data_IF_202115428901
#
_entry.id   IF_202115428901
#
_cell.length_a   1.000
_cell.length_b   1.000
_cell.length_c   1.000
_cell.angle_alpha   90.00
_cell.angle_beta   90.00
_cell.angle_gamma   90.00
#
_symmetry.space_group_name_H-M   'P 1'
#
loop_
_entity.id
_entity.type
_entity.pdbx_description
1 polymer ?
#
# COMPACT_ATOMS: atom_id res chain seq x y z
N UNK A 1 -13.12 10.81 -2.63
CA UNK A 1 -14.09 10.34 -1.75
C UNK A 1 -13.82 11.16 -0.58
N UNK A 2 -12.28 10.88 0.44
CA UNK A 2 -12.14 11.17 1.37
C UNK A 2 -11.91 13.18 1.48
N UNK A 3 -11.61 13.28 -0.45
CA UNK A 3 -11.27 14.78 -0.08
C UNK A 3 -11.92 15.52 -0.44
N UNK A 4 -13.45 14.57 -0.95
CA UNK A 4 -14.85 15.33 -1.65
C UNK A 4 -14.53 16.15 -3.25
N UNK A 5 -12.98 16.02 -3.96
CA UNK A 5 -12.68 16.77 -4.86
C UNK A 5 -12.13 15.32 -5.97
N UNK A 6 -12.95 15.62 -7.13
CA UNK A 6 -12.88 15.05 -8.29
C UNK A 6 -11.53 14.90 -8.34
N UNK A 7 -11.38 16.54 -8.60
CA UNK A 7 -9.48 17.04 -9.09
C UNK A 7 -8.48 15.80 -8.47
N UNK A 8 -8.81 15.85 -7.25
CA UNK A 8 -7.56 15.26 -5.80
C UNK A 8 -7.67 14.19 -6.67
N UNK A 9 -8.88 12.79 -6.78
CA UNK A 9 -8.87 11.95 -7.47
C UNK A 9 -8.49 11.74 -8.53
N UNK A 10 -8.54 12.77 -9.37
CA UNK A 10 -8.04 12.19 -10.55
C UNK A 10 -6.47 12.65 -10.77
N UNK A 11 -5.84 13.69 -9.69
CA UNK A 11 -4.53 13.63 -9.56
C UNK A 11 -3.57 12.11 -8.93
N UNK A 12 -4.65 12.07 -7.78
CA UNK A 12 -4.43 10.67 -7.26
C UNK A 12 -3.76 9.65 -7.77
N UNK A 13 -4.96 9.37 -9.25
CA UNK A 13 -5.07 8.72 -10.32
C UNK A 13 -3.50 8.53 -11.23
N UNK A 14 -3.62 9.65 -11.50
CA UNK A 14 -2.27 10.07 -12.55
C UNK A 14 -1.13 10.04 -11.64
N UNK A 15 -0.64 10.40 -10.70
CA UNK A 15 0.39 10.51 -9.64
C UNK A 15 0.33 8.65 -9.40
N UNK A 16 -0.27 7.93 -9.31
CA UNK A 16 -0.36 6.28 -9.27
C UNK A 16 -0.03 5.56 -10.57
N UNK A 17 -0.34 6.14 -11.63
CA UNK A 17 -0.30 5.66 -13.33
C UNK A 17 1.14 6.20 -13.73
N UNK A 18 1.25 7.45 -13.57
CA UNK A 18 2.64 8.42 -14.02
C UNK A 18 3.75 8.45 -12.92
N UNK A 19 3.72 7.31 -12.02
CA UNK A 19 4.65 7.42 -11.00
C UNK A 19 6.27 7.01 -11.63
N UNK A 20 6.97 8.08 -12.06
CA UNK A 20 8.19 8.15 -12.11
C UNK A 20 9.18 8.60 -11.29
N UNK A 21 9.61 8.40 -11.32
CA UNK A 21 11.08 9.23 -10.95
C UNK A 21 11.40 10.68 -11.29
N UNK A 22 11.95 11.58 -10.13
CA UNK A 22 12.70 13.18 -11.16
C UNK A 22 13.53 13.08 -11.79
N UNK A 23 13.93 12.12 -12.39
CA UNK A 23 15.17 11.65 -13.30
C UNK A 23 14.87 12.28 -14.49
N UNK A 24 13.38 12.24 -14.79
CA UNK A 24 13.10 12.58 -16.47
C UNK A 24 13.37 13.87 -16.59
N UNK A 25 12.75 15.09 -15.47
CA UNK A 25 13.18 16.14 -15.29
C UNK A 25 14.96 16.50 -14.91
N UNK A 26 15.69 16.24 -14.36
CA UNK A 26 16.99 16.64 -14.51
C UNK A 26 17.44 16.28 -15.53
N UNK A 27 17.35 15.22 -16.46
CA UNK A 27 17.89 14.89 -17.67
C UNK A 27 17.05 16.00 -18.61
N UNK A 28 15.86 15.97 -18.57
CA UNK A 28 15.49 17.57 -19.46
C UNK A 28 16.00 18.45 -19.17
N UNK A 29 16.03 18.83 -17.93
CA UNK A 29 16.84 19.97 -17.75
C UNK A 29 18.29 20.31 -18.20
N UNK A 30 19.16 19.31 -18.13
CA UNK A 30 20.81 19.00 -18.39
C UNK A 30 20.82 19.37 -19.93
N UNK A 31 19.70 18.35 -20.33
CA UNK A 31 19.57 18.32 -22.30
C UNK A 31 19.10 19.58 -22.90
N UNK A 32 18.31 20.35 -22.34
CA UNK A 32 17.23 21.41 -22.49
C UNK A 32 18.88 22.57 -22.86
N UNK A 33 19.35 22.39 -21.28
CA UNK A 33 20.36 23.52 -21.57
C UNK A 33 22.01 22.85 -22.49
N UNK A 34 22.14 22.41 -22.63
CA UNK A 34 23.19 21.97 -23.79
C UNK A 34 22.46 22.03 -25.36
N UNK A 35 21.28 21.92 -25.72
CA UNK A 35 20.56 22.12 -26.56
C UNK A 35 20.33 21.08 -27.62
N UNK A 36 20.44 19.96 -27.07
CA UNK A 36 20.29 18.62 -27.95
C UNK A 36 19.48 17.56 -27.34
N UNK A 37 18.59 18.26 -26.31
CA UNK A 37 17.43 17.53 -25.76
C UNK A 37 16.56 16.45 -26.87
N UNK A 38 15.96 17.08 -27.63
CA UNK A 38 15.52 16.24 -28.93
C UNK A 38 16.07 14.78 -29.55
N UNK A 39 17.73 15.70 -29.89
CA UNK A 39 18.68 14.37 -30.62
C UNK A 39 18.43 13.35 -29.35
N UNK A 40 18.95 13.43 -28.32
CA UNK A 40 19.43 13.13 -27.21
C UNK A 40 18.18 12.08 -26.87
N UNK A 41 16.75 12.37 -26.80
CA UNK A 41 15.23 11.54 -26.57
C UNK A 41 15.41 10.98 -27.80
N UNK A 42 15.57 11.39 -29.21
CA UNK A 42 15.24 10.28 -29.82
C UNK A 42 15.92 8.96 -30.35
N UNK A 43 17.28 8.88 -29.67
CA UNK A 43 18.03 8.42 -29.82
C UNK A 43 18.78 7.72 -28.22
N UNK A 44 17.85 7.64 -27.67
CA UNK A 44 17.82 7.53 -26.17
C UNK A 44 16.84 5.73 -26.08
N UNK A 45 18.06 4.84 -26.07
CA UNK A 45 17.53 3.15 -26.06
C UNK A 45 17.78 2.74 -24.21
N UNK A 46 18.25 3.53 -23.46
CA UNK A 46 18.41 3.25 -22.29
C UNK A 46 17.17 3.53 -21.28
N UNK A 47 17.12 3.79 -20.34
CA UNK A 47 16.53 3.73 -18.83
C UNK A 47 17.29 5.25 -18.75
N UNK A 48 16.62 6.20 -18.09
CA UNK A 48 17.06 7.49 -17.77
C UNK A 48 17.21 7.61 -16.41
N UNK A 49 18.01 7.44 -15.88
CA UNK A 49 18.44 7.31 -14.24
C UNK A 49 19.93 7.65 -13.80
N UNK A 50 19.60 7.96 -12.51
CA UNK A 50 20.72 9.06 -12.12
C UNK A 50 21.50 8.29 -10.81
N UNK A 51 21.09 7.41 -9.94
CA UNK A 51 21.33 6.26 -9.11
C UNK A 51 21.30 4.81 -9.42
N UNK A 52 21.96 3.85 -8.82
CA UNK A 52 22.37 2.76 -9.37
C UNK A 52 20.77 1.71 -8.98
N UNK A 53 19.97 2.13 -8.56
CA UNK A 53 18.68 1.56 -7.76
C UNK A 53 17.46 2.36 -8.71
N UNK A 54 17.66 3.29 -9.35
CA UNK A 54 16.59 4.17 -9.99
C UNK A 54 16.10 3.62 -11.31
N UNK A 55 16.25 1.78 -11.35
CA UNK A 55 15.41 0.47 -12.33
C UNK A 55 14.05 0.40 -11.76
N UNK A 56 13.87 1.22 -10.70
CA UNK A 56 12.46 1.39 -10.14
C UNK A 56 11.48 2.53 -11.01
N UNK A 57 12.01 3.50 -11.65
CA UNK A 57 11.56 4.10 -12.92
C UNK A 57 10.92 3.55 -13.80
N UNK A 58 11.12 2.63 -14.20
CA UNK A 58 10.53 1.65 -15.01
C UNK A 58 9.56 1.17 -14.33
N UNK A 59 9.06 1.47 -13.08
CA UNK A 59 7.67 0.57 -12.10
C UNK A 59 6.39 0.02 -13.07
N UNK A 60 6.14 1.57 -13.63
CA UNK A 60 4.76 1.30 -14.41
C UNK A 60 4.87 -0.04 -15.87
N UNK A 61 6.33 0.10 -16.24
CA UNK A 61 6.20 -0.70 -17.31
C UNK A 61 6.40 -2.34 -16.75
N UNK A 62 7.22 -2.40 -15.72
CA UNK A 62 7.69 -3.22 -15.60
C UNK A 62 6.78 -4.04 -14.35
N UNK A 63 5.72 -3.25 -14.00
CA UNK A 63 4.40 -3.81 -12.64
C UNK A 63 3.60 -4.26 -13.35
N UNK A 64 2.82 -2.92 -14.34
CA UNK A 64 2.05 -3.01 -14.46
C UNK A 64 2.02 -3.74 -15.75
N UNK A 65 2.71 -3.76 -16.88
CA UNK A 65 2.64 -4.51 -18.00
C UNK A 65 3.04 -6.03 -17.59
N UNK A 66 4.10 -6.30 -17.26
CA UNK A 66 4.56 -7.60 -16.85
C UNK A 66 3.79 -8.33 -15.63
N UNK A 67 3.77 -7.45 -14.78
CA UNK A 67 3.06 -7.86 -13.48
C UNK A 67 1.66 -7.89 -12.84
N UNK A 68 0.62 -8.25 -13.84
CA UNK A 68 -0.67 -8.35 -14.14
C UNK A 68 -1.19 -8.56 -12.76
N UNK A 69 -0.40 -9.57 -12.18
CA UNK A 69 -0.77 -9.98 -10.76
C UNK A 69 -0.73 -8.80 -9.81
N UNK A 70 0.43 -8.26 -9.88
CA UNK A 70 0.25 -6.76 -8.79
C UNK A 70 -1.09 -6.01 -8.72
N UNK A 71 -1.28 -5.59 -10.41
CA UNK A 71 -2.65 -4.60 -10.88
C UNK A 71 -3.97 -5.33 -9.91
N UNK A 72 -4.04 -6.88 -10.23
CA UNK A 72 -5.19 -7.69 -9.43
C UNK A 72 -4.97 -7.28 -7.86
N UNK A 73 -4.05 -7.85 -7.80
CA UNK A 73 -3.74 -7.82 -6.24
C UNK A 73 -4.15 -6.04 -5.22
N UNK A 74 -3.88 -5.35 -6.17
CA UNK A 74 -3.90 -3.51 -6.02
C UNK A 74 -5.55 -3.51 -5.42
N UNK A 75 -6.00 -4.07 -7.10
CA UNK A 75 -7.47 -3.58 -6.87
C UNK A 75 -8.55 -4.33 -5.76
N UNK A 76 -7.59 -5.08 -5.42
CA UNK A 76 -8.80 -6.42 -4.64
C UNK A 76 -8.56 -5.73 -2.83
N UNK A 77 -7.10 -5.28 -2.68
CA UNK A 77 -6.98 -4.45 -1.67
C UNK A 77 -7.90 -2.78 -1.45
N UNK A 78 -7.55 -1.87 -2.60
CA UNK A 78 -8.55 -1.13 -2.73
C UNK A 78 -9.88 -1.51 -2.86
N UNK A 79 -10.99 -2.60 -3.12
CA UNK A 79 -11.96 -2.91 -2.75
C UNK A 79 -12.14 -3.56 -1.38
N UNK A 80 -11.37 -4.25 -0.44
CA UNK A 80 -11.41 -4.05 1.46
C UNK A 80 -11.82 -2.58 1.48
N UNK A 81 -10.29 -2.07 1.35
CA UNK A 81 -10.36 -0.49 2.10
C UNK A 81 -11.62 0.26 1.80
N UNK A 82 -12.06 -0.12 0.56
CA UNK A 82 -13.29 1.10 0.30
C UNK A 82 -14.70 0.19 1.37
N UNK A 83 -15.20 -1.02 1.65
CA UNK A 83 -15.71 -1.29 2.30
C UNK A 83 -15.25 -0.85 3.63
N UNK A 84 -14.34 -0.90 4.10
CA UNK A 84 -13.65 -0.47 5.68
C UNK A 84 -13.91 1.11 6.11
N UNK A 85 -13.38 1.80 4.73
CA UNK A 85 -13.68 3.41 4.67
C UNK A 85 -14.74 4.20 5.33
N UNK A 86 -16.13 3.78 5.07
CA UNK A 86 -17.44 3.96 5.58
C UNK A 86 -16.86 4.16 7.23
N UNK A 87 -16.55 3.03 7.74
CA UNK A 87 -16.52 2.54 9.16
C UNK A 87 -15.65 3.57 10.09
N UNK A 88 -14.97 4.34 9.11
CA UNK A 88 -13.56 5.26 9.19
C UNK A 88 -14.50 6.73 9.70
N UNK A 89 -15.05 6.92 8.34
CA UNK A 89 -15.76 8.21 8.30
C UNK A 89 -17.00 8.26 9.34
N UNK A 90 -17.46 7.61 9.51
CA UNK A 90 -18.98 7.53 10.88
C UNK A 90 -18.22 7.87 11.92
N UNK A 91 -16.83 6.96 12.25
CA UNK A 91 -15.74 7.45 13.33
C UNK A 91 -15.33 8.56 13.88
N UNK A 92 -15.22 9.30 12.60
CA UNK A 92 -14.13 10.91 12.38
C UNK A 92 -15.38 11.84 12.82
N UNK A 93 -17.02 11.16 12.04
CA UNK A 93 -17.70 11.95 11.92
C UNK A 93 -18.36 12.50 13.67
N UNK A 94 -17.96 11.13 14.34
CA UNK A 94 -17.71 11.80 16.20
C UNK A 94 -18.01 13.27 16.75
N UNK A 95 -18.77 14.26 17.50
CA UNK A 95 -18.23 15.27 18.18
C UNK A 95 -16.97 15.28 19.26
N UNK A 96 -16.70 14.49 19.52
CA UNK A 96 -15.88 14.01 20.91
C UNK A 96 -14.49 14.09 20.07
N UNK A 97 -13.23 14.88 20.92
CA UNK A 97 -12.09 15.68 20.28
C UNK A 97 -11.44 15.78 21.28
N UNK A 98 -9.79 15.66 21.07
CA UNK A 98 -8.97 15.44 21.32
C UNK A 98 -8.66 13.51 22.47
N UNK A 99 -8.51 13.61 23.58
CA UNK A 99 -8.15 12.97 24.67
C UNK A 99 -9.40 11.84 24.80
N UNK A 100 -10.85 12.75 25.06
CA UNK A 100 -11.91 12.16 25.29
C UNK A 100 -11.99 11.16 23.89
N UNK A 101 -12.02 11.33 22.75
CA UNK A 101 -12.24 10.59 21.54
C UNK A 101 -11.04 9.75 21.79
N UNK A 102 -10.11 10.07 22.11
CA UNK A 102 -8.98 8.42 21.97
C UNK A 102 -9.56 7.72 23.25
N UNK A 103 -9.38 8.22 24.30
CA UNK A 103 -10.50 6.87 25.28
C UNK A 103 -11.58 6.45 24.73
N UNK A 104 -12.83 7.22 24.06
CA UNK A 104 -14.11 6.74 23.49
C UNK A 104 -13.70 5.21 22.58
N UNK A 105 -12.39 5.43 21.79
CA UNK A 105 -11.67 4.78 20.49
C UNK A 105 -11.04 3.39 21.03
N UNK A 106 -11.01 3.25 22.34
CA UNK A 106 -10.05 2.31 23.32
C UNK A 106 -10.39 1.81 23.99
N UNK A 107 -11.32 2.42 25.02
CA UNK A 107 -11.43 2.31 26.08
C UNK A 107 -13.26 1.75 26.38
N UNK A 108 -13.63 1.95 25.34
CA UNK A 108 -15.58 1.76 25.45
C UNK A 108 -15.92 0.51 25.07
N UNK A 109 -16.67 -0.09 25.38
CA UNK A 109 -17.10 -1.24 25.23
C UNK A 109 -17.64 -1.24 23.57
N UNK A 110 -17.99 -0.36 23.18
CA UNK A 110 -18.46 0.12 21.85
C UNK A 110 -17.51 -0.38 20.88
N UNK A 111 -16.16 0.35 21.55
CA UNK A 111 -15.21 0.22 20.38
C UNK A 111 -14.55 -1.00 19.94
N UNK A 112 -15.11 -1.90 20.84
CA UNK A 112 -14.64 -3.52 20.68
C UNK A 112 -16.22 -4.37 20.53
N UNK A 113 -17.10 -3.79 20.42
CA UNK A 113 -18.16 -4.65 19.92
C UNK A 113 -17.97 -5.06 18.09
N UNK A 114 -18.69 -6.35 17.92
CA UNK A 114 -18.97 -6.30 16.15
C UNK A 114 -19.65 -5.82 15.79
N UNK A 115 -19.23 -5.03 14.86
CA UNK A 115 -20.71 -4.09 13.59
C UNK A 115 -20.78 -5.05 12.64
N UNK A 116 -19.78 -5.98 12.13
CA UNK A 116 -20.89 -6.40 10.57
C UNK A 116 -19.44 -7.33 10.41
N UNK A 117 -19.46 -8.51 11.24
CA UNK A 117 -18.97 -9.98 11.15
C UNK A 117 -18.61 -10.55 9.91
N UNK A 118 -20.02 -10.31 9.45
CA UNK A 118 -19.89 -11.22 8.19
C UNK A 118 -19.17 -10.71 6.69
N UNK A 119 -19.45 -9.81 6.71
CA UNK A 119 -18.24 -8.64 5.85
C UNK A 119 -17.40 -8.71 6.41
N UNK A 120 -16.75 -8.24 7.71
CA UNK A 120 -15.46 -8.63 8.06
C UNK A 120 -14.59 -10.26 7.68
N UNK A 121 -15.46 -11.27 7.98
CA UNK A 121 -15.19 -13.03 7.15
C UNK A 121 -14.96 -12.85 5.67
N UNK A 122 -15.85 -12.12 5.02
CA UNK A 122 -15.68 -12.03 3.47
C UNK A 122 -14.39 -11.37 2.95
N UNK A 123 -14.46 -10.40 3.57
CA UNK A 123 -13.10 -9.80 3.52
C UNK A 123 -11.80 -9.83 3.72
N UNK A 124 -11.77 -10.83 4.49
CA UNK A 124 -10.25 -11.67 5.42
C UNK A 124 -10.43 -13.12 4.55
N UNK A 125 -11.65 -13.59 3.94
CA UNK A 125 -11.58 -14.46 2.65
C UNK A 125 -10.81 -13.66 1.45
N UNK A 126 -11.76 -13.22 0.86
CA UNK A 126 -10.97 -12.73 -0.52
C UNK A 126 -9.64 -11.98 -0.24
N UNK A 127 -9.23 -11.08 0.69
CA UNK A 127 -7.74 -10.75 0.94
C UNK A 127 -6.76 -12.06 0.78
N UNK A 128 -7.35 -13.18 1.87
CA UNK A 128 -6.14 -14.13 2.48
C UNK A 128 -6.35 -15.03 0.59
N UNK A 129 -7.13 -15.33 -0.14
CA UNK A 129 -7.16 -15.90 -1.20
C UNK A 129 -6.43 -14.72 -2.60
N UNK A 130 -6.17 -13.77 -2.47
CA UNK A 130 -5.16 -12.77 -3.10
C UNK A 130 -3.59 -12.82 -3.00
N UNK A 131 -3.48 -13.42 -1.77
CA UNK A 131 -1.98 -13.68 -1.46
C UNK A 131 -1.27 -14.34 -2.09
N UNK A 132 -1.93 -15.24 -3.00
CA UNK A 132 -1.54 -15.97 -4.14
C UNK A 132 -1.23 -14.96 -5.24
N UNK A 133 -1.88 -13.98 -5.74
CA UNK A 133 -1.36 -13.09 -6.56
C UNK A 133 -0.39 -12.34 -6.51
N UNK A 134 -0.50 -11.94 -4.97
CA UNK A 134 -0.25 -10.43 -4.57
C UNK A 134 0.30 -10.52 -2.81
N UNK A 135 0.95 -11.42 -2.55
CA UNK A 135 1.15 -10.95 -0.86
C UNK A 135 1.70 -9.49 -0.61
N UNK A 136 2.40 -9.04 -1.12
CA UNK A 136 2.63 -7.58 -1.03
C UNK A 136 1.65 -6.62 -0.85
N UNK A 137 0.67 -6.80 -1.98
CA UNK A 137 -0.61 -5.83 -1.34
C UNK A 137 -1.30 -6.55 -0.57
N UNK A 138 -1.27 -7.94 -0.20
CA UNK A 138 -2.07 -8.18 1.09
C UNK A 138 -1.58 -7.55 2.64
N UNK A 139 -0.35 -7.49 2.88
CA UNK A 139 0.24 -7.05 3.94
C UNK A 139 0.12 -5.45 3.57
N UNK A 140 0.16 -5.03 2.91
CA UNK A 140 -0.05 -3.40 2.60
C UNK A 140 -1.66 -3.02 3.14
N UNK A 141 -2.38 -3.98 2.56
CA UNK A 141 -3.86 -3.49 2.78
C UNK A 141 -4.04 -3.68 4.50
N UNK A 142 -3.70 -5.16 4.60
CA UNK A 142 -3.86 -5.29 6.47
C UNK A 142 -2.70 -4.15 7.36
N UNK A 143 -2.18 -3.52 6.95
CA UNK A 143 -1.14 -2.43 7.86
C UNK A 143 -2.34 -1.23 7.40
N UNK A 144 -2.92 -0.85 6.40
CA UNK A 144 -3.65 0.11 6.38
C UNK A 144 -4.90 -0.05 6.96
N UNK A 145 -5.73 -1.33 7.20
CA UNK A 145 -6.64 -1.32 7.78
C UNK A 145 -6.68 -1.63 9.23
N UNK A 146 -4.77 -1.78 9.83
CA UNK A 146 -4.56 -1.68 10.86
C UNK A 146 -4.59 -0.42 11.36
N UNK A 147 -4.73 0.77 10.73
CA UNK A 147 -4.59 2.32 10.80
C UNK A 147 -5.75 2.17 10.81
N UNK A 148 -6.97 1.53 10.08
CA UNK A 148 -8.15 2.18 9.97
C UNK A 148 -8.91 1.58 11.48
N UNK A 149 -8.38 0.65 11.89
CA UNK A 149 -8.94 -0.11 13.09
C UNK A 149 -8.72 0.40 14.11
N UNK A 150 -7.64 1.49 14.55
CA UNK A 150 -7.00 2.84 15.18
C UNK A 150 -8.40 3.61 15.52
N UNK A 151 -8.81 4.45 14.58
CA UNK A 151 -9.53 5.41 14.71
C UNK A 151 -11.03 4.94 14.23
N UNK A 152 -11.58 3.76 14.22
CA UNK A 152 -12.79 3.43 13.91
C UNK A 152 -13.32 2.55 15.25
N UNK A 153 -14.59 2.42 14.95
CA UNK A 153 -15.16 0.93 16.16
C UNK A 153 -15.26 0.03 15.56
N UNK A 154 -15.63 -1.27 16.00
CA UNK A 154 -15.43 -2.58 15.91
C UNK A 154 -13.84 -3.27 15.73
N UNK A 155 -13.43 -2.87 16.13
CA UNK A 155 -12.04 -3.83 16.39
C UNK A 155 -12.01 -5.25 16.13
N UNK A 156 -12.84 -5.92 16.68
CA UNK A 156 -12.76 -7.31 16.48
C UNK A 156 -13.60 -7.99 14.88
N UNK A 157 -13.99 -6.85 14.48
CA UNK A 157 -14.64 -7.39 13.37
C UNK A 157 -12.99 -7.04 12.04
N UNK A 158 -12.19 -5.67 12.58
CA UNK A 158 -11.04 -6.31 12.04
C UNK A 158 -9.76 -6.96 12.01
N UNK A 159 -9.92 -7.54 13.73
CA UNK A 159 -9.29 -8.60 13.74
C UNK A 159 -9.65 -10.18 13.13
N UNK A 160 -11.05 -10.19 13.42
CA UNK A 160 -11.78 -11.35 12.43
C UNK A 160 -11.19 -11.40 11.17
N UNK A 161 -11.28 -10.55 10.33
CA UNK A 161 -10.79 -10.02 8.98
C UNK A 161 -9.14 -10.19 9.11
N UNK A 162 -8.35 -9.56 9.92
CA UNK A 162 -6.56 -10.22 9.77
C UNK A 162 -6.89 -11.84 9.93
N UNK A 163 -6.95 -12.05 11.07
CA UNK A 163 -7.00 -13.74 11.23
C UNK A 163 -7.64 -14.50 10.09
N UNK A 164 -8.81 -14.49 9.47
CA UNK A 164 -9.26 -14.95 8.20
C UNK A 164 -8.52 -14.93 7.38
N UNK A 165 -8.11 -13.66 6.80
CA UNK A 165 -6.34 -13.59 5.94
C UNK A 165 -5.52 -14.53 5.54
N UNK A 166 -4.81 -14.49 6.94
CA UNK A 166 -3.59 -15.56 7.65
C UNK A 166 -3.96 -16.88 7.26
N UNK A 167 -5.40 -17.24 7.66
CA UNK A 167 -5.69 -18.57 7.82
C UNK A 167 -5.26 -19.24 6.30
N UNK A 168 -5.69 -18.31 5.56
CA UNK A 168 -6.76 -18.40 3.98
C UNK A 168 -5.40 -18.26 3.07
N UNK A 169 -4.59 -17.54 3.62
CA UNK A 169 -3.11 -17.16 2.77
C UNK A 169 -2.29 -18.63 2.97
N UNK A 170 -2.08 -19.08 4.10
CA UNK A 170 -1.60 -19.87 4.80
C UNK A 170 -2.08 -21.19 4.26
N UNK A 171 -2.88 -21.60 4.22
CA UNK A 171 -3.66 -22.90 3.23
C UNK A 171 -3.58 -22.83 1.51
N UNK A 172 -3.67 -21.41 0.94
CA UNK A 172 -3.49 -21.42 -0.16
C UNK A 172 -1.81 -21.57 -0.15
N UNK A 173 -0.91 -21.05 0.41
CA UNK A 173 0.83 -21.21 0.71
C UNK A 173 0.91 -23.00 0.53
N UNK A 174 0.08 -23.69 1.81
CA UNK A 174 0.91 -24.80 1.64
C UNK A 174 -0.09 -25.94 0.22
N UNK A 175 -0.75 -25.18 0.07
CA UNK A 175 -1.65 -25.81 -1.45
C UNK A 175 -0.75 -25.54 -2.72
N UNK A 176 -0.12 -24.65 -2.90
CA UNK A 176 0.25 -24.02 -4.39
C UNK A 176 1.56 -24.05 -4.01
N UNK A 177 2.03 -23.58 -2.97
CA UNK A 177 3.69 -23.15 -3.39
C UNK A 177 4.32 -24.37 -2.87
N UNK A 178 5.02 -25.45 -3.43
CA UNK A 178 5.59 -26.09 -3.02
C UNK A 178 7.16 -25.71 -3.43
N UNK A 179 7.79 -26.37 -2.36
CA UNK A 179 9.33 -25.91 -3.04
C UNK A 179 9.72 -24.58 -2.77
N UNK A 180 8.96 -23.72 -2.14
CA UNK A 180 9.26 -22.32 -2.01
C UNK A 180 10.07 -22.14 -1.26
N UNK A 181 11.70 -21.41 -1.73
CA UNK A 181 13.20 -21.18 -0.47
C UNK A 181 12.92 -19.94 0.18
N UNK A 182 12.01 -19.56 -0.01
CA UNK A 182 11.33 -17.70 0.51
C UNK A 182 11.31 -17.84 1.75
N UNK A 183 12.56 -17.97 2.95
CA UNK A 183 11.88 -18.15 4.03
C UNK A 183 11.52 -16.65 4.55
N UNK A 184 10.50 -16.26 5.80
CA UNK A 184 10.08 -14.71 6.08
C UNK A 184 11.50 -14.40 6.63
N UNK A 185 12.04 -13.65 6.20
CA UNK A 185 13.04 -13.38 7.17
C UNK A 185 12.72 -11.53 7.52
N UNK A 186 13.40 -11.41 9.20
CA UNK A 186 13.09 -9.94 9.18
C UNK A 186 14.33 -8.66 9.64
N UNK A 187 14.26 -8.15 9.13
CA UNK A 187 15.37 -7.23 8.82
C UNK A 187 15.23 -5.71 9.89
N UNK A 188 15.46 -5.38 11.08
CA UNK A 188 15.92 -4.20 11.41
C UNK A 188 16.34 -3.18 11.04
N UNK A 189 16.25 -2.53 10.40
CA UNK A 189 16.61 -1.06 9.53
C UNK A 189 16.56 -0.78 7.86
N UNK A 190 16.08 -2.25 8.07
CA UNK A 190 15.96 -2.28 6.56
C UNK A 190 17.38 -2.52 5.51
N UNK A 191 17.30 -1.58 4.70
CA UNK A 191 19.00 -1.84 3.81
C UNK A 191 19.61 -0.69 4.68
N UNK A 192 19.35 0.06 4.87
CA UNK A 192 20.16 1.02 5.55
C UNK A 192 20.99 0.45 5.88
N UNK A 193 22.62 1.14 5.94
CA UNK A 193 24.00 0.75 6.33
C UNK A 193 23.89 0.80 7.56
N UNK A 194 23.52 1.95 8.11
CA UNK A 194 23.82 2.37 9.20
C UNK A 194 22.52 1.99 10.05
N UNK A 195 22.46 0.85 10.86
CA UNK A 195 21.41 0.58 11.50
C UNK A 195 20.64 1.35 13.00
N UNK A 196 20.54 2.82 12.39
CA UNK A 196 20.41 3.87 13.70
C UNK A 196 18.84 4.00 13.26
N UNK A 197 18.25 5.40 13.74
CA UNK A 197 16.97 5.77 13.44
C UNK A 197 17.01 6.96 12.10
N UNK A 198 18.40 8.03 12.49
CA UNK A 198 18.64 8.92 11.34
C UNK A 198 19.15 7.64 10.93
N UNK A 199 20.33 6.85 10.44
CA UNK A 199 20.21 6.25 9.45
C UNK A 199 19.33 5.64 8.44
N UNK A 200 18.43 5.68 8.74
CA UNK A 200 16.81 4.73 8.14
C UNK A 200 16.10 5.64 7.37
N UNK A 201 15.85 6.75 8.10
CA UNK A 201 15.27 8.23 7.76
C UNK A 201 16.11 8.87 6.55
N UNK A 202 17.28 8.78 6.51
CA UNK A 202 17.99 9.03 5.44
C UNK A 202 18.29 8.00 4.12
N UNK A 203 17.62 6.73 4.31
CA UNK A 203 17.67 5.62 3.58
C UNK A 203 16.53 5.87 2.89
N UNK A 204 15.37 6.23 3.78
CA UNK A 204 13.98 6.79 3.55
C UNK A 204 13.20 7.64 2.79
N UNK A 205 14.67 8.77 2.60
CA UNK A 205 14.06 9.64 2.19
C UNK A 205 15.68 10.17 1.15
#
# INVERSE_FOLDING_TARGET
RFFGSMSAGVLSVLFVVFRSGTAFFRFAYEHLQAGDLWETLAGNTAFIGYTPNENWGLWNFNVYLNQRHLGFGLLMAALVLWIFLDWVEESCAEKDKGILWLKNRFLTKKAWMFKKPDTALFAGMLLGLCSFWNGAAVIACLLILMGFAFFSDGKLDYLILAIVTVVFSEIQSKMFVWGSVVSPSVYFGFLAEKKSLPGIAVYLF
#
